data_IF_719140768364
#
_entry.id   IF_719140768364
#
_cell.length_a   1.000
_cell.length_b   1.000
_cell.length_c   1.000
_cell.angle_alpha   90.00
_cell.angle_beta   90.00
_cell.angle_gamma   90.00
#
_symmetry.space_group_name_H-M   'P 1'
#
loop_
_entity.id
_entity.type
_entity.pdbx_description
1 polymer ?
#
# COMPACT_ATOMS: atom_id res chain seq x y z
N UNK A 1 9.69 7.33 -16.33
CA UNK A 1 9.27 8.26 -15.43
C UNK A 1 10.79 9.40 -15.50
N UNK A 2 10.10 10.60 -15.67
CA UNK A 2 11.98 11.47 -16.44
C UNK A 2 11.92 11.78 -14.47
N UNK A 3 12.99 11.54 -14.39
CA UNK A 3 13.56 12.06 -13.15
C UNK A 3 14.10 13.43 -13.18
N UNK A 4 13.60 14.36 -12.16
CA UNK A 4 13.66 15.87 -11.92
C UNK A 4 14.92 15.87 -11.02
N UNK A 5 16.29 16.53 -11.76
CA UNK A 5 17.13 16.86 -11.45
C UNK A 5 16.96 17.83 -10.22
N UNK A 6 17.58 17.85 -9.13
CA UNK A 6 17.63 18.92 -8.16
C UNK A 6 17.87 20.08 -8.76
N UNK A 7 19.07 20.60 -9.47
CA UNK A 7 18.76 21.55 -10.33
C UNK A 7 17.61 22.26 -11.03
N UNK A 8 16.87 21.04 -11.83
CA UNK A 8 15.36 21.83 -12.77
C UNK A 8 14.42 22.23 -11.70
N UNK A 9 14.80 21.69 -10.23
CA UNK A 9 13.69 21.77 -9.16
C UNK A 9 13.94 23.29 -8.74
N UNK A 10 15.23 23.46 -8.39
CA UNK A 10 15.79 24.82 -8.23
C UNK A 10 15.42 26.19 -8.66
N UNK A 11 15.47 25.80 -10.24
CA UNK A 11 14.89 26.90 -11.09
C UNK A 11 13.57 27.31 -11.58
N UNK A 12 12.60 25.98 -10.85
CA UNK A 12 11.26 26.05 -10.75
C UNK A 12 10.61 26.75 -9.74
N UNK A 13 11.80 26.61 -8.71
CA UNK A 13 10.96 27.33 -6.99
C UNK A 13 11.71 28.17 -7.02
N UNK A 14 12.50 29.20 -7.94
CA UNK A 14 12.90 30.61 -7.49
C UNK A 14 12.82 31.48 -7.56
N UNK A 15 11.13 31.64 -8.36
CA UNK A 15 10.54 33.13 -8.50
C UNK A 15 8.95 32.20 -7.82
N UNK A 16 9.04 31.62 -7.37
CA UNK A 16 7.78 30.51 -6.44
C UNK A 16 7.40 31.79 -5.52
N UNK A 17 5.91 32.35 -5.39
CA UNK A 17 5.73 32.73 -4.24
C UNK A 17 6.13 32.13 -3.02
N UNK A 18 5.79 32.62 -1.88
CA UNK A 18 6.21 32.27 -0.40
C UNK A 18 5.05 30.90 -0.38
N UNK A 19 3.97 31.49 -0.61
CA UNK A 19 2.75 30.06 -0.25
C UNK A 19 3.29 28.45 -1.32
N UNK A 20 3.84 28.92 -1.70
CA UNK A 20 4.07 27.39 -2.64
C UNK A 20 4.98 26.68 -2.16
N UNK A 21 6.55 27.67 -1.97
CA UNK A 21 7.42 27.39 -0.88
C UNK A 21 7.22 26.82 -0.12
N UNK A 22 6.83 26.98 0.91
CA UNK A 22 5.97 26.48 2.33
C UNK A 22 5.07 24.96 2.00
N UNK A 23 4.32 25.37 1.23
CA UNK A 23 3.68 23.60 0.48
C UNK A 23 4.68 22.37 -0.20
N UNK A 24 5.55 22.74 -0.84
CA UNK A 24 6.74 22.42 -1.26
C UNK A 24 7.80 21.74 -0.31
N UNK A 25 7.69 22.56 0.74
CA UNK A 25 8.53 22.27 2.10
C UNK A 25 7.67 21.43 3.06
N UNK A 26 6.19 21.62 2.99
CA UNK A 26 5.66 20.19 3.58
C UNK A 26 5.65 19.15 3.10
N UNK A 27 5.47 19.18 1.61
CA UNK A 27 5.78 18.02 1.17
C UNK A 27 7.08 17.21 1.55
N UNK A 28 8.09 17.99 1.22
CA UNK A 28 9.50 17.15 1.50
C UNK A 28 9.59 16.73 3.11
N UNK A 29 8.98 17.58 3.93
CA UNK A 29 8.77 17.06 5.76
C UNK A 29 8.17 16.06 5.47
N UNK A 30 6.92 15.74 4.96
CA UNK A 30 5.80 14.69 4.65
C UNK A 30 6.94 13.34 4.26
N UNK A 31 7.19 13.63 3.19
CA UNK A 31 8.17 12.63 2.87
C UNK A 31 9.46 12.36 3.42
N UNK A 32 9.47 12.78 4.25
CA UNK A 32 10.68 12.42 5.30
C UNK A 32 10.75 11.93 6.19
N UNK A 33 9.18 12.60 6.59
CA UNK A 33 8.85 12.16 7.94
C UNK A 33 7.79 10.47 7.63
N UNK A 34 7.71 10.41 7.04
CA UNK A 34 6.97 9.33 6.12
C UNK A 34 8.17 7.76 6.65
N UNK A 35 7.81 7.64 8.07
CA UNK A 35 8.27 6.29 8.72
C UNK A 35 7.27 5.24 7.52
N UNK A 36 8.24 4.76 6.35
CA UNK A 36 7.70 4.08 5.63
C UNK A 36 7.57 2.72 6.70
N UNK A 37 6.34 2.49 7.06
CA UNK A 37 5.71 1.42 7.56
C UNK A 37 5.80 0.57 6.28
N UNK A 38 6.72 0.42 5.87
CA UNK A 38 6.79 -1.22 5.20
C UNK A 38 6.47 -2.46 5.68
N UNK A 39 4.96 -2.19 5.01
CA UNK A 39 4.17 -3.28 5.20
C UNK A 39 4.19 -4.68 4.44
N UNK A 40 5.49 -5.02 5.45
CA UNK A 40 6.54 -6.31 5.32
C UNK A 40 5.28 -7.43 5.91
N UNK A 41 5.10 -8.45 5.30
CA UNK A 41 4.67 -9.27 6.11
C UNK A 41 5.38 -10.31 6.76
N UNK A 42 5.23 -10.73 8.24
CA UNK A 42 6.11 -11.46 9.47
C UNK A 42 6.64 -12.55 8.23
N UNK A 43 7.39 -13.20 9.19
CA UNK A 43 7.94 -14.15 8.44
C UNK A 43 6.97 -15.32 9.38
N UNK A 44 6.16 -15.16 10.22
CA UNK A 44 4.65 -16.54 10.22
C UNK A 44 4.02 -15.86 9.21
N UNK A 45 3.44 -14.92 9.06
CA UNK A 45 2.70 -14.80 7.62
C UNK A 45 3.19 -15.37 6.04
N UNK A 46 4.27 -15.17 6.16
CA UNK A 46 5.12 -15.87 4.94
C UNK A 46 5.07 -17.16 4.75
N UNK A 47 5.18 -17.67 5.93
CA UNK A 47 5.22 -19.21 5.89
C UNK A 47 3.38 -19.82 5.80
N UNK A 48 2.95 -19.13 6.58
CA UNK A 48 1.62 -19.57 6.29
C UNK A 48 0.95 -19.63 4.82
N UNK A 49 1.07 -18.54 3.58
CA UNK A 49 1.14 -18.68 2.48
C UNK A 49 2.31 -19.48 1.47
N UNK A 50 2.98 -19.83 1.74
CA UNK A 50 3.84 -20.59 1.10
C UNK A 50 3.48 -21.95 2.13
N UNK A 51 2.97 -22.20 2.88
CA UNK A 51 2.30 -23.60 3.35
C UNK A 51 0.92 -24.03 2.55
N UNK A 52 0.33 -22.70 1.44
CA UNK A 52 -0.83 -23.07 1.03
C UNK A 52 -0.44 -23.21 -0.62
N UNK A 53 0.63 -23.19 -0.90
CA UNK A 53 1.13 -23.48 -2.21
C UNK A 53 1.11 -25.11 -2.73
N UNK A 54 0.12 -25.30 -3.43
CA UNK A 54 -0.31 -26.64 -4.25
C UNK A 54 -1.15 -27.48 -3.26
N UNK A 55 -1.93 -26.69 -2.16
CA UNK A 55 -3.00 -27.41 -1.51
C UNK A 55 -3.99 -28.18 -2.67
N UNK A 56 -4.04 -29.04 -2.30
CA UNK A 56 -5.21 -30.41 -3.23
C UNK A 56 -6.80 -29.38 -3.05
N UNK A 57 -7.53 -29.11 -3.88
CA UNK A 57 -8.97 -28.95 -4.13
C UNK A 57 -9.58 -29.42 -2.87
N UNK A 58 -9.48 -30.59 -2.50
CA UNK A 58 -10.33 -30.87 -1.51
C UNK A 58 -10.13 -29.60 -0.06
N UNK A 59 -8.93 -29.14 -0.26
CA UNK A 59 -8.59 -28.31 0.85
C UNK A 59 -9.47 -27.05 0.99
N UNK A 60 -10.04 -26.93 -0.44
CA UNK A 60 -10.86 -25.80 -0.07
C UNK A 60 -12.42 -25.91 0.11
N UNK A 61 -13.34 -24.98 0.23
CA UNK A 61 -14.47 -24.88 0.84
C UNK A 61 -14.92 -24.42 -1.04
N UNK A 62 -15.74 -24.71 -1.34
CA UNK A 62 -16.97 -23.97 -2.39
C UNK A 62 -17.66 -22.81 -2.28
N UNK A 63 -17.09 -21.58 -2.88
CA UNK A 63 -17.74 -20.24 -3.03
C UNK A 63 -19.20 -19.93 -2.47
N UNK A 64 -19.72 -20.75 -3.34
CA UNK A 64 -21.83 -21.16 -2.86
C UNK A 64 -21.82 -21.62 -1.31
N UNK A 65 -21.02 -22.51 -1.31
CA UNK A 65 -21.51 -23.19 0.59
C UNK A 65 -20.89 -21.83 1.71
N UNK A 66 -20.32 -21.04 1.07
CA UNK A 66 -19.34 -20.04 1.75
C UNK A 66 -20.72 -19.02 2.06
N UNK A 67 -20.86 -18.58 0.92
CA UNK A 67 -22.12 -17.68 0.96
C UNK A 67 -23.40 -17.98 1.36
N UNK A 68 -23.95 -19.29 1.23
CA UNK A 68 -25.01 -19.70 1.38
C UNK A 68 -24.92 -20.16 3.37
N UNK A 69 -23.78 -20.33 3.84
CA UNK A 69 -23.76 -20.14 5.32
C UNK A 69 -23.69 -18.59 5.92
N UNK A 70 -23.16 -17.84 5.28
CA UNK A 70 -23.10 -16.35 5.69
C UNK A 70 -24.73 -15.61 5.50
N UNK A 71 -25.35 -16.12 4.09
CA UNK A 71 -26.83 -15.96 3.87
C UNK A 71 -27.72 -16.47 5.28
N UNK A 72 -27.27 -17.74 5.61
CA UNK A 72 -28.41 -18.44 6.64
C UNK A 72 -27.94 -17.74 7.69
N UNK A 73 -26.78 -17.41 8.34
CA UNK A 73 -26.16 -17.16 9.35
C UNK A 73 -26.87 -15.85 9.50
N UNK A 74 -26.72 -14.74 8.86
CA UNK A 74 -26.98 -13.25 8.96
C UNK A 74 -27.97 -12.74 8.13
N UNK A 75 -28.89 -13.86 8.00
CA UNK A 75 -30.35 -13.32 6.90
C UNK A 75 -30.20 -12.42 6.02
N UNK A 76 -29.14 -12.68 4.88
CA UNK A 76 -29.14 -11.90 3.67
C UNK A 76 -29.95 -12.92 2.79
#
# INVERSE_FOLDING_TARGET
MDSITYNSLTDKLKNAPQNVLERVSGYVDALLDSDVQDYVLSEDQKRILDSQENLALNQFTDAHEIYDQLKSKNGL
#
